data_IF_724264560991
#
_entry.id   IF_724264560991
#
_cell.length_a   1.000
_cell.length_b   1.000
_cell.length_c   1.000
_cell.angle_alpha   90.00
_cell.angle_beta   90.00
_cell.angle_gamma   90.00
#
_symmetry.space_group_name_H-M   'P 1'
#
loop_
_entity.id
_entity.type
_entity.pdbx_description
1 polymer ?
#
# COMPACT_ATOMS: atom_id res chain seq x y z
N UNK A 1 10.14 -8.10 3.68
CA UNK A 1 8.58 -8.19 2.39
C UNK A 1 8.29 -9.98 2.40
N UNK A 2 8.69 -10.85 3.20
CA UNK A 2 8.32 -11.95 3.04
C UNK A 2 7.11 -12.87 2.94
N UNK A 3 6.26 -12.27 3.58
CA UNK A 3 4.69 -12.68 2.71
C UNK A 3 4.33 -12.71 1.46
N UNK A 4 4.90 -11.40 1.29
CA UNK A 4 4.39 -10.38 -0.15
C UNK A 4 5.03 -10.94 -1.70
N UNK A 5 5.89 -11.64 -0.82
CA UNK A 5 7.40 -12.55 -2.11
C UNK A 5 6.36 -13.91 -2.07
N UNK A 6 6.17 -14.81 -0.96
CA UNK A 6 5.80 -15.76 -1.05
C UNK A 6 4.25 -15.79 -1.63
N UNK A 7 3.29 -15.00 -1.51
CA UNK A 7 2.12 -14.78 -2.33
C UNK A 7 2.09 -14.80 -3.45
N UNK A 8 3.50 -14.00 -4.23
CA UNK A 8 3.79 -13.28 -5.58
C UNK A 8 4.23 -14.64 -6.28
N UNK A 9 5.11 -15.23 -5.95
CA UNK A 9 5.10 -16.99 -6.10
C UNK A 9 4.11 -17.84 -6.33
N UNK A 10 3.46 -18.08 -5.16
CA UNK A 10 2.28 -18.54 -5.25
C UNK A 10 1.10 -18.03 -6.47
N UNK A 11 0.94 -16.64 -6.80
CA UNK A 11 0.07 -16.45 -7.71
C UNK A 11 0.54 -16.66 -9.12
N UNK A 12 1.90 -16.77 -8.89
CA UNK A 12 2.65 -17.07 -11.01
C UNK A 12 2.72 -18.26 -10.76
N UNK A 13 2.98 -19.61 -10.16
CA UNK A 13 3.13 -20.98 -10.27
C UNK A 13 1.31 -21.29 -10.20
N UNK A 14 0.40 -20.73 -10.16
CA UNK A 14 -1.03 -21.06 -10.24
C UNK A 14 -1.15 -21.15 -11.59
N UNK A 15 -2.46 -22.48 -12.03
CA UNK A 15 -2.31 -22.82 -13.37
C UNK A 15 -3.74 -22.43 -13.55
N UNK A 16 -3.80 -20.57 -14.01
CA UNK A 16 -4.44 -19.67 -15.10
C UNK A 16 -5.11 -20.56 -16.09
N UNK A 17 -6.69 -20.91 -16.01
CA UNK A 17 -7.61 -21.38 -17.07
C UNK A 17 -7.27 -20.64 -18.43
N UNK A 18 -7.58 -21.04 -19.83
CA UNK A 18 -7.43 -20.53 -20.51
C UNK A 18 -8.51 -19.60 -20.90
N UNK A 19 -7.97 -18.00 -20.82
CA UNK A 19 -8.89 -16.98 -21.23
C UNK A 19 -9.08 -15.84 -19.91
N UNK A 20 -8.04 -16.56 -18.78
CA UNK A 20 -7.95 -15.92 -17.84
C UNK A 20 -6.67 -15.17 -17.51
N UNK A 21 -6.36 -14.63 -16.71
CA UNK A 21 -5.24 -13.55 -16.39
C UNK A 21 -4.54 -13.98 -14.74
N UNK A 22 -3.25 -13.69 -14.52
CA UNK A 22 -2.74 -14.33 -13.42
C UNK A 22 -3.39 -13.25 -12.25
N UNK A 23 -3.37 -13.52 -11.04
CA UNK A 23 -4.10 -12.42 -10.00
C UNK A 23 -3.16 -11.45 -9.58
N UNK A 24 -3.61 -9.91 -9.73
CA UNK A 24 -2.92 -9.42 -8.91
C UNK A 24 -2.53 -9.29 -7.64
N UNK A 25 -1.53 -8.67 -7.02
CA UNK A 25 -1.43 -8.78 -5.95
C UNK A 25 -0.70 -6.99 -5.69
N UNK A 26 -1.60 -6.62 -4.92
CA UNK A 26 -1.41 -5.35 -4.36
C UNK A 26 -1.25 -4.87 -2.73
N UNK A 27 -1.03 -3.53 -2.77
CA UNK A 27 -1.51 -3.33 -0.75
C UNK A 27 -1.75 -1.91 -0.81
N UNK A 28 -2.10 -1.82 0.11
CA UNK A 28 -2.23 -0.22 0.72
C UNK A 28 -1.66 0.01 2.08
N UNK A 29 -0.95 0.93 1.59
CA UNK A 29 0.07 1.54 2.24
C UNK A 29 -0.29 3.29 3.27
N UNK A 30 0.36 3.64 3.86
CA UNK A 30 0.12 4.97 4.83
C UNK A 30 0.78 5.87 4.17
N UNK A 31 0.56 6.93 4.33
CA UNK A 31 0.80 8.22 3.74
C UNK A 31 2.10 8.81 4.45
N UNK A 32 1.90 8.09 5.85
CA UNK A 32 2.91 8.68 6.92
C UNK A 32 3.95 8.38 6.55
N UNK A 33 5.04 8.97 6.29
CA UNK A 33 6.71 8.56 6.20
C UNK A 33 7.49 7.97 7.69
N UNK A 34 7.01 8.39 8.48
CA UNK A 34 7.45 7.60 9.65
C UNK A 34 7.24 6.33 10.22
N UNK A 35 5.74 5.79 9.20
CA UNK A 35 4.94 4.53 9.39
C UNK A 35 6.01 3.85 7.87
N UNK A 36 6.14 4.14 6.71
CA UNK A 36 6.52 3.88 5.83
C UNK A 36 8.13 3.66 6.42
N UNK A 37 8.79 4.15 6.69
CA UNK A 37 10.26 4.16 7.32
C UNK A 37 10.31 2.94 8.13
N UNK A 38 9.77 2.56 9.04
CA UNK A 38 9.54 1.95 10.12
C UNK A 38 9.18 0.74 10.01
N UNK A 39 7.88 0.63 9.22
CA UNK A 39 7.37 -0.66 8.65
C UNK A 39 7.05 -1.36 7.27
N UNK A 40 7.91 -0.93 6.14
CA UNK A 40 7.67 -1.04 5.00
C UNK A 40 9.16 -0.92 3.97
N UNK A 41 9.83 -2.11 3.32
CA UNK A 41 10.67 -2.18 2.84
C UNK A 41 10.37 -2.20 1.20
N UNK A 42 10.31 -0.84 0.80
CA UNK A 42 9.41 -0.37 0.27
C UNK A 42 10.35 -0.92 -1.28
N UNK A 43 11.77 -1.01 -1.65
CA UNK A 43 12.14 -1.31 -2.62
C UNK A 43 12.19 -3.28 -2.64
N UNK A 44 11.94 -4.04 -1.61
CA UNK A 44 11.53 -5.48 -1.87
C UNK A 44 10.32 -5.37 -1.87
N UNK A 45 9.38 -5.08 -1.51
CA UNK A 45 7.61 -4.76 -1.82
C UNK A 45 7.42 -4.23 -3.47
N UNK A 46 8.39 -3.29 -4.15
CA UNK A 46 7.84 -3.04 -5.38
C UNK A 46 8.35 -3.68 -6.37
N UNK A 47 8.98 -4.86 -6.23
CA UNK A 47 9.48 -6.37 -7.26
C UNK A 47 8.30 -7.21 -6.86
N UNK A 48 7.43 -7.35 -6.18
CA UNK A 48 6.54 -8.29 -6.15
C UNK A 48 4.72 -7.83 -5.78
N UNK A 49 4.82 -6.58 -5.81
CA UNK A 49 3.41 -6.22 -5.72
C UNK A 49 3.34 -5.63 -7.72
N UNK A 50 2.21 -5.82 -7.76
CA UNK A 50 1.44 -4.73 -9.37
C UNK A 50 1.64 -3.09 -8.90
N UNK A 51 0.88 -3.22 -8.16
CA UNK A 51 1.09 -1.50 -7.36
C UNK A 51 0.22 -1.01 -6.22
N UNK A 52 1.04 0.00 -5.54
CA UNK A 52 0.32 0.20 -3.95
C UNK A 52 -0.63 1.17 -3.90
N UNK A 53 -1.70 0.89 -2.82
CA UNK A 53 -2.37 1.88 -3.14
C UNK A 53 -2.57 2.79 -1.97
N UNK A 54 -2.01 3.85 -2.45
CA UNK A 54 -1.57 5.11 -0.93
C UNK A 54 -2.68 5.47 -0.17
N UNK A 55 -2.41 5.20 1.03
CA UNK A 55 -3.61 5.93 1.77
C UNK A 55 -3.58 7.39 2.56
N UNK A 56 -3.63 8.28 1.27
CA UNK A 56 -3.43 9.55 1.76
C UNK A 56 -4.67 10.56 1.70
N UNK A 57 -5.05 9.78 3.07
CA UNK A 57 -6.10 10.36 3.79
C UNK A 57 -5.93 10.13 5.20
N UNK A 58 -7.06 10.30 6.07
CA UNK A 58 -6.72 10.35 7.64
C UNK A 58 -5.63 11.24 8.12
N UNK A 59 -5.26 12.09 8.10
CA UNK A 59 -3.77 12.91 8.20
C UNK A 59 -4.05 14.16 9.10
N UNK A 60 -5.34 13.87 9.53
CA UNK A 60 -6.12 14.69 10.72
C UNK A 60 -7.77 13.91 10.89
N UNK A 61 -7.72 14.05 12.25
CA UNK A 61 -8.78 12.80 13.15
C UNK A 61 -9.34 13.47 14.44
N UNK A 62 -10.17 12.61 14.31
CA UNK A 62 -11.46 13.26 15.71
C UNK A 62 -10.14 13.21 17.11
N UNK A 63 -9.32 12.78 17.15
CA UNK A 63 -8.29 12.75 18.16
C UNK A 63 -7.96 14.13 18.47
N UNK A 64 -7.50 14.66 17.63
CA UNK A 64 -6.89 15.96 17.54
C UNK A 64 -7.41 17.15 18.10
N UNK A 65 -7.06 18.23 19.20
CA UNK A 65 -7.84 19.10 19.43
C UNK A 65 -8.27 20.42 18.28
N UNK A 66 -7.65 20.32 17.32
CA UNK A 66 -8.21 21.39 16.25
C UNK A 66 -8.74 20.51 15.17
N UNK A 67 -10.00 21.46 14.72
CA UNK A 67 -10.72 20.92 13.02
C UNK A 67 -9.07 20.97 12.00
N UNK A 68 -9.16 20.45 11.27
CA UNK A 68 -8.55 19.85 10.00
C UNK A 68 -8.84 19.18 8.78
N UNK A 69 -8.83 19.53 7.79
CA UNK A 69 -8.86 18.67 6.86
C UNK A 69 -8.50 17.16 6.37
N UNK A 70 -9.51 16.25 6.29
CA UNK A 70 -9.10 14.84 6.27
C UNK A 70 -8.04 14.62 5.28
N UNK A 71 -7.70 15.03 4.00
CA UNK A 71 -6.89 14.73 3.16
C UNK A 71 -6.70 15.70 1.95
N UNK A 72 -5.80 17.01 2.88
CA UNK A 72 -5.61 18.13 2.66
C UNK A 72 -4.09 18.23 1.60
N UNK A 73 -4.49 18.77 -0.03
CA UNK A 73 -3.93 18.69 -1.27
C UNK A 73 -2.35 19.17 -0.63
N UNK A 74 -2.53 20.31 -0.17
CA UNK A 74 -1.54 21.24 0.21
C UNK A 74 -1.60 21.58 2.00
N UNK A 75 -0.30 21.51 2.61
CA UNK A 75 -0.36 22.25 3.81
C UNK A 75 -1.06 23.60 4.28
N UNK A 76 -2.15 23.61 5.07
CA UNK A 76 -2.50 25.13 5.32
C UNK A 76 -1.80 26.40 5.77
N UNK A 77 -1.75 27.41 4.72
CA UNK A 77 -1.28 28.41 5.01
C UNK A 77 -1.14 28.86 6.65
#
# INVERSE_FOLDING_TARGET
AKLVQELREAFDDEDVPLGKSKLLLTMAVPAGQQYIDKGYDIPSLSKNLDFFNMLTYDYHTSHEATINHHAPLRVMP
#
